data_IF_535855963247
#
_entry.id   IF_535855963247
#
_cell.length_a   1.000
_cell.length_b   1.000
_cell.length_c   1.000
_cell.angle_alpha   90.00
_cell.angle_beta   90.00
_cell.angle_gamma   90.00
#
_symmetry.space_group_name_H-M   'P 1'
#
loop_
_entity.id
_entity.type
_entity.pdbx_description
1 polymer ?
#
# COMPACT_ATOMS: atom_id res chain seq x y z
N UNK A 1 -4.26 18.37 27.15
CA UNK A 1 -3.99 18.23 25.23
C UNK A 1 -4.58 16.53 25.88
N UNK A 2 -5.61 16.34 25.62
CA UNK A 2 -5.89 14.86 25.24
C UNK A 2 -5.28 14.56 23.63
N UNK A 3 -4.61 13.48 23.88
CA UNK A 3 -4.10 13.41 22.86
C UNK A 3 -5.12 12.40 22.53
N UNK A 4 -5.80 12.68 20.85
CA UNK A 4 -6.77 12.09 20.15
C UNK A 4 -5.67 10.38 19.92
N UNK A 5 -5.89 9.36 20.47
CA UNK A 5 -5.27 8.35 20.01
C UNK A 5 -6.51 7.35 18.98
N UNK A 6 -5.66 7.37 17.76
CA UNK A 6 -6.63 6.36 16.66
C UNK A 6 -6.69 5.07 17.63
N UNK A 7 -7.91 4.87 17.46
CA UNK A 7 -8.22 3.08 18.00
C UNK A 7 -8.61 2.39 15.96
N UNK A 8 -7.72 1.33 16.25
CA UNK A 8 -7.89 0.28 14.94
C UNK A 8 -8.21 -0.89 15.70
N UNK A 9 -9.61 -1.32 15.40
CA UNK A 9 -10.50 -2.48 15.72
C UNK A 9 -8.98 -4.08 15.06
N UNK A 10 -9.12 -4.84 16.09
CA UNK A 10 -8.23 -5.95 15.42
C UNK A 10 -9.22 -6.78 15.07
N UNK A 11 -9.45 -7.05 13.94
CA UNK A 11 -10.46 -8.30 13.48
C UNK A 11 -9.91 -9.93 13.29
N UNK A 12 -10.34 -10.68 14.43
CA UNK A 12 -9.72 -11.82 15.02
C UNK A 12 -10.78 -12.98 14.93
N UNK A 13 -11.68 -12.75 15.18
CA UNK A 13 -12.42 -13.93 15.68
C UNK A 13 -14.05 -13.99 14.84
N UNK A 14 -14.82 -15.03 15.32
CA UNK A 14 -16.06 -15.09 14.41
C UNK A 14 -16.89 -13.80 14.92
N UNK A 15 -16.98 -14.17 16.47
CA UNK A 15 -17.58 -12.39 16.99
C UNK A 15 -17.82 -11.20 16.04
N UNK A 16 -16.39 -11.01 15.80
CA UNK A 16 -16.28 -9.89 15.07
C UNK A 16 -16.37 -9.69 13.78
N UNK A 17 -16.44 -10.81 13.05
CA UNK A 17 -16.86 -11.17 11.38
C UNK A 17 -18.30 -10.87 11.54
N UNK A 18 -19.22 -11.37 12.48
CA UNK A 18 -20.89 -10.85 13.23
C UNK A 18 -21.11 -9.54 12.96
N UNK A 19 -20.12 -8.92 13.75
CA UNK A 19 -20.70 -7.07 14.13
C UNK A 19 -19.08 -6.40 13.63
N UNK A 20 -19.37 -6.98 12.35
CA UNK A 20 -18.20 -6.71 11.48
C UNK A 20 -18.13 -4.84 11.59
N UNK A 21 -19.31 -4.65 10.65
CA UNK A 21 -19.76 -3.05 10.48
C UNK A 21 -19.84 -2.41 11.39
N UNK A 22 -20.43 -2.83 12.96
CA UNK A 22 -20.33 -1.92 14.01
C UNK A 22 -19.47 -0.96 14.65
N UNK A 23 -18.35 -2.25 14.79
CA UNK A 23 -16.90 -2.57 15.23
C UNK A 23 -16.21 -1.37 14.58
N UNK A 24 -16.45 -1.72 12.83
CA UNK A 24 -15.75 -0.62 11.88
C UNK A 24 -16.11 0.76 11.93
N UNK A 25 -17.34 1.13 12.14
CA UNK A 25 -17.92 2.54 12.33
C UNK A 25 -17.67 2.98 13.60
N UNK A 26 -18.07 2.51 14.84
CA UNK A 26 -17.13 2.32 15.84
C UNK A 26 -15.05 2.90 16.24
N UNK A 27 -14.51 2.28 15.34
CA UNK A 27 -13.58 2.50 15.11
C UNK A 27 -12.39 3.57 14.31
N UNK A 28 -11.59 4.11 14.17
CA UNK A 28 -10.49 4.92 13.62
C UNK A 28 -10.13 3.87 12.39
N UNK A 29 -10.32 2.55 12.57
CA UNK A 29 -9.76 1.74 11.38
C UNK A 29 -9.77 0.25 11.71
N UNK A 30 -9.24 -0.66 10.56
CA UNK A 30 -9.59 -1.82 11.33
C UNK A 30 -8.30 -2.41 11.18
N UNK A 31 -7.57 -3.61 11.22
CA UNK A 31 -6.75 -4.35 11.24
C UNK A 31 -6.69 -5.84 11.36
N UNK A 32 -6.66 -6.51 10.06
CA UNK A 32 -6.59 -8.12 9.28
C UNK A 32 -5.83 -8.97 9.87
N UNK A 33 -6.19 -9.50 11.38
CA UNK A 33 -5.28 -10.27 12.08
C UNK A 33 -5.22 -11.69 11.49
N UNK A 34 -4.61 -12.00 10.52
CA UNK A 34 -5.10 -13.53 9.69
C UNK A 34 -4.53 -14.56 10.40
N UNK A 35 -3.74 -14.67 11.52
CA UNK A 35 -2.70 -15.51 11.94
C UNK A 35 -3.90 -16.40 13.04
N UNK A 36 -4.11 -15.09 13.63
CA UNK A 36 -5.63 -15.37 14.31
C UNK A 36 -6.78 -15.48 13.83
N UNK A 37 -7.51 -15.13 13.05
CA UNK A 37 -8.48 -15.48 12.29
C UNK A 37 -8.49 -16.95 11.25
N UNK A 38 -7.26 -17.44 11.25
CA UNK A 38 -6.78 -18.47 10.61
C UNK A 38 -7.25 -19.87 11.73
N UNK A 39 -7.42 -19.36 12.96
CA UNK A 39 -6.86 -20.27 14.30
C UNK A 39 -8.50 -20.65 14.46
N UNK A 40 -9.60 -19.48 13.82
CA UNK A 40 -10.82 -19.73 14.49
C UNK A 40 -12.04 -20.35 12.93
N UNK A 41 -11.57 -19.91 11.95
CA UNK A 41 -12.42 -19.91 10.76
C UNK A 41 -11.43 -21.32 9.76
N UNK A 42 -11.91 -21.72 8.42
CA UNK A 42 -11.44 -22.53 7.63
C UNK A 42 -10.82 -21.97 7.25
N UNK A 43 -9.15 -22.30 7.08
CA UNK A 43 -8.32 -21.24 6.28
C UNK A 43 -8.59 -20.91 4.70
N UNK A 44 -9.22 -21.85 4.50
CA UNK A 44 -9.41 -21.55 3.05
C UNK A 44 -10.80 -20.39 2.73
N UNK A 45 -11.46 -19.81 4.03
CA UNK A 45 -11.94 -18.63 4.13
C UNK A 45 -11.60 -17.58 4.09
N UNK A 46 -10.12 -17.48 5.11
CA UNK A 46 -9.56 -16.05 5.21
C UNK A 46 -9.08 -15.61 4.20
N UNK A 47 -8.88 -15.60 3.29
CA UNK A 47 -8.51 -14.80 2.20
C UNK A 47 -10.20 -14.23 1.37
N UNK A 48 -11.10 -14.66 1.13
CA UNK A 48 -12.26 -14.00 0.95
C UNK A 48 -12.83 -13.39 2.00
N UNK A 49 -12.28 -13.48 3.47
CA UNK A 49 -13.05 -12.19 5.01
C UNK A 49 -11.72 -11.27 4.65
N UNK A 50 -11.04 -11.51 4.53
CA UNK A 50 -9.91 -10.59 3.87
C UNK A 50 -10.51 -9.42 3.41
N UNK A 51 -11.03 -9.65 2.46
CA UNK A 51 -11.43 -9.22 0.82
C UNK A 51 -12.82 -8.07 1.19
N UNK A 52 -13.68 -8.64 2.12
CA UNK A 52 -14.78 -8.20 2.71
C UNK A 52 -14.67 -7.08 3.84
N UNK A 53 -13.62 -7.24 4.37
CA UNK A 53 -13.29 -6.44 5.20
C UNK A 53 -12.70 -5.41 4.81
N UNK A 54 -11.39 -5.63 4.10
CA UNK A 54 -11.15 -4.40 2.98
C UNK A 54 -12.04 -3.48 2.59
N UNK A 55 -12.86 -4.32 1.45
CA UNK A 55 -13.71 -3.59 0.69
C UNK A 55 -14.79 -2.76 1.98
N UNK A 56 -14.96 -3.17 3.24
CA UNK A 56 -16.04 -2.64 3.92
C UNK A 56 -15.16 -1.88 4.42
N UNK A 57 -14.30 -1.45 5.09
CA UNK A 57 -13.27 -0.25 4.89
C UNK A 57 -13.33 0.75 4.30
N UNK A 58 -13.39 0.21 2.85
CA UNK A 58 -12.80 1.18 2.06
C UNK A 58 -14.23 1.93 1.94
N UNK A 59 -15.21 1.18 2.17
CA UNK A 59 -16.84 1.68 1.56
C UNK A 59 -17.23 2.83 3.15
N UNK A 60 -16.55 2.53 3.74
CA UNK A 60 -16.88 3.84 5.03
C UNK A 60 -15.42 4.29 5.26
N UNK A 61 -14.75 4.66 4.22
CA UNK A 61 -13.91 5.60 4.26
C UNK A 61 -12.63 5.70 5.38
N UNK A 62 -12.82 4.09 6.16
CA UNK A 62 -11.58 4.07 7.71
C UNK A 62 -10.45 3.47 6.37
N UNK A 63 -9.23 3.71 7.72
CA UNK A 63 -7.89 2.57 7.16
C UNK A 63 -8.30 1.18 7.43
N UNK A 64 -7.39 0.62 6.60
CA UNK A 64 -7.69 -0.50 7.01
C UNK A 64 -5.60 -1.35 6.56
N UNK A 65 -5.35 -2.37 7.79
CA UNK A 65 -4.22 -2.31 8.00
C UNK A 65 -4.38 -4.20 7.49
N UNK A 66 -3.48 -4.81 6.69
CA UNK A 66 -3.61 -6.36 6.81
C UNK A 66 -2.21 -7.04 7.61
N UNK A 67 -2.24 -8.03 8.03
CA UNK A 67 -1.29 -8.02 9.06
C UNK A 67 -1.11 -9.66 9.30
N UNK A 68 -0.21 -10.37 9.89
CA UNK A 68 0.58 -11.26 9.86
C UNK A 68 0.73 -12.32 8.72
N UNK A 69 1.72 -13.17 8.81
CA UNK A 69 2.14 -14.47 7.86
C UNK A 69 2.05 -13.30 6.03
N UNK A 70 2.67 -12.58 6.03
CA UNK A 70 2.92 -11.99 4.90
C UNK A 70 4.01 -12.87 4.49
N UNK A 71 5.15 -12.60 5.14
CA UNK A 71 6.73 -13.12 5.24
C UNK A 71 7.29 -13.79 5.71
N UNK A 72 6.31 -14.63 6.54
CA UNK A 72 6.65 -15.70 7.28
C UNK A 72 8.07 -16.68 7.05
N UNK A 73 8.33 -16.95 6.33
CA UNK A 73 9.32 -18.04 5.96
C UNK A 73 10.51 -17.13 6.60
N UNK A 74 10.47 -16.03 6.08
CA UNK A 74 12.00 -14.44 5.86
C UNK A 74 12.48 -14.15 7.27
N UNK A 75 11.48 -14.77 8.54
CA UNK A 75 12.02 -15.20 10.01
C UNK A 75 13.03 -16.03 9.87
N UNK A 76 13.10 -16.83 9.10
CA UNK A 76 14.55 -18.29 9.51
C UNK A 76 15.20 -17.75 7.70
N UNK A 77 14.89 -17.69 7.04
CA UNK A 77 15.34 -17.81 5.91
C UNK A 77 15.31 -16.43 4.66
N UNK A 78 16.11 -15.75 4.20
CA UNK A 78 16.86 -14.77 3.57
C UNK A 78 15.97 -14.73 2.29
N UNK A 79 14.93 -15.19 1.51
CA UNK A 79 14.23 -15.02 0.38
C UNK A 79 13.02 -15.60 0.78
N UNK A 80 11.86 -14.91 0.52
CA UNK A 80 10.51 -15.73 -0.01
C UNK A 80 9.82 -16.46 -0.27
N UNK A 81 8.86 -17.00 -0.46
CA UNK A 81 8.16 -18.28 -1.01
C UNK A 81 7.74 -17.17 -2.04
N UNK A 82 7.35 -17.84 -3.32
CA UNK A 82 6.49 -17.90 -4.21
C UNK A 82 4.80 -17.57 -3.98
N UNK A 83 4.53 -18.11 -2.70
CA UNK A 83 2.65 -17.78 -2.26
C UNK A 83 3.26 -17.03 -1.33
N UNK A 84 3.54 -16.35 -0.82
CA UNK A 84 4.23 -15.12 0.27
C UNK A 84 3.93 -13.92 -0.69
N UNK A 85 4.69 -13.95 -1.83
CA UNK A 85 4.75 -12.99 -2.86
C UNK A 85 3.62 -12.64 -3.25
N UNK A 86 3.14 -13.66 -3.48
CA UNK A 86 1.60 -13.64 -4.52
C UNK A 86 0.54 -12.82 -3.38
N UNK A 87 0.63 -13.63 -2.10
CA UNK A 87 -0.20 -12.99 -0.23
C UNK A 87 -0.19 -11.62 -0.42
N UNK A 88 1.43 -10.61 -0.66
CA UNK A 88 1.57 -9.37 -0.47
C UNK A 88 0.97 -8.69 -1.83
N UNK A 89 1.11 -9.22 -2.77
CA UNK A 89 0.75 -8.80 -4.04
C UNK A 89 -0.89 -8.23 -4.37
N UNK A 90 -1.52 -9.32 -3.57
CA UNK A 90 -3.11 -9.66 -3.26
C UNK A 90 -3.77 -8.69 -2.23
N UNK A 91 -3.03 -8.57 -1.49
CA UNK A 91 -3.16 -7.37 -0.30
C UNK A 91 -3.09 -6.22 -0.71
N UNK A 92 -2.11 -5.87 -1.57
CA UNK A 92 -1.91 -4.64 -2.39
C UNK A 92 -3.32 -4.27 -3.62
N UNK A 93 -3.99 -5.33 -4.04
CA UNK A 93 -4.55 -5.27 -5.06
C UNK A 93 -5.49 -5.21 -4.62
N UNK A 94 -5.71 -5.83 -3.76
CA UNK A 94 -7.25 -5.13 -2.48
C UNK A 94 -7.67 -3.83 -2.22
N UNK A 95 -6.37 -2.96 -2.41
CA UNK A 95 -6.03 -2.05 -1.78
C UNK A 95 -6.25 -1.53 -0.11
N UNK A 96 -5.76 -2.72 0.49
CA UNK A 96 -4.80 -1.93 1.53
C UNK A 96 -4.26 -0.98 2.16
N UNK A 97 -4.58 -0.20 2.95
CA UNK A 97 -3.98 0.81 3.29
C UNK A 97 -2.52 0.72 3.87
N UNK A 98 -2.59 -0.39 4.55
CA UNK A 98 -1.00 -0.74 4.79
C UNK A 98 -0.85 -2.10 5.17
N UNK A 99 0.35 -2.68 5.11
CA UNK A 99 0.80 -4.27 5.11
C UNK A 99 1.55 -4.01 6.44
N UNK A 100 1.57 -5.07 7.56
CA UNK A 100 2.38 -5.02 8.66
C UNK A 100 3.28 -6.45 8.68
N UNK A 101 4.27 -6.28 9.13
CA UNK A 101 5.32 -7.22 9.41
C UNK A 101 5.03 -7.47 10.90
N UNK A 102 5.30 -8.93 11.35
CA UNK A 102 5.18 -9.07 12.77
C UNK A 102 6.29 -9.83 13.11
N UNK A 103 6.61 -11.33 13.51
CA UNK A 103 7.79 -12.07 13.76
C UNK A 103 8.46 -11.86 12.78
N UNK A 104 8.57 -11.17 11.54
CA UNK A 104 9.69 -11.30 10.37
C UNK A 104 10.44 -9.95 10.42
N UNK A 105 10.06 -8.48 11.30
CA UNK A 105 10.53 -7.85 11.51
C UNK A 105 11.03 -7.68 13.33
N UNK A 106 10.82 -8.10 14.27
CA UNK A 106 10.76 -8.22 15.68
C UNK A 106 11.49 -9.04 16.11
N UNK A 107 11.61 -10.62 15.17
CA UNK A 107 12.14 -11.51 15.58
C UNK A 107 13.12 -12.73 14.50
N UNK A 108 12.77 -12.40 13.22
CA UNK A 108 13.19 -13.07 12.51
C UNK A 108 14.79 -12.54 12.33
N UNK A 109 15.49 -13.20 11.38
CA UNK A 109 17.31 -13.45 10.97
C UNK A 109 17.54 -12.28 10.48
N UNK A 110 16.14 -12.13 9.77
CA UNK A 110 16.59 -10.58 8.19
C UNK A 110 15.68 -9.85 7.92
N UNK A 111 15.17 -8.88 9.50
CA UNK A 111 14.29 -8.06 9.15
C UNK A 111 14.18 -6.82 8.60
N UNK A 112 15.56 -6.29 8.19
CA UNK A 112 15.56 -5.28 6.67
C UNK A 112 15.12 -6.13 5.64
N UNK A 113 15.87 -6.96 4.93
CA UNK A 113 15.33 -7.76 4.08
C UNK A 113 14.02 -7.92 3.69
N UNK A 114 13.53 -8.52 5.01
CA UNK A 114 11.78 -8.69 4.52
C UNK A 114 11.60 -7.68 4.77
N UNK A 115 11.32 -6.06 5.31
CA UNK A 115 10.96 -4.88 4.90
C UNK A 115 11.12 -4.27 2.89
N UNK A 116 12.69 -4.63 2.86
CA UNK A 116 13.00 -4.39 1.80
C UNK A 116 12.18 -5.38 0.57
N UNK A 117 11.65 -6.43 1.09
CA UNK A 117 10.76 -7.00 -0.28
C UNK A 117 9.86 -6.79 -0.30
N UNK A 118 8.86 -6.57 1.15
CA UNK A 118 7.63 -5.94 1.46
C UNK A 118 7.02 -4.54 0.33
N UNK A 119 8.14 -3.93 0.87
CA UNK A 119 8.38 -2.36 -0.07
C UNK A 119 8.65 -2.38 -1.52
N UNK A 120 9.37 -3.78 -2.09
CA UNK A 120 9.37 -3.66 -3.60
C UNK A 120 8.30 -4.46 -3.93
N UNK A 121 7.83 -5.58 -3.49
CA UNK A 121 6.74 -5.87 -4.39
C UNK A 121 5.35 -5.58 -4.33
N UNK A 122 5.09 -4.58 -2.96
CA UNK A 122 4.41 -3.39 -3.29
C UNK A 122 4.10 -2.22 -4.08
N UNK A 123 5.51 -1.56 -4.04
CA UNK A 123 5.64 -0.64 -4.97
C UNK A 123 5.69 -1.10 -6.66
N UNK A 124 5.98 -2.32 -6.91
CA UNK A 124 5.96 -3.36 -8.37
C UNK A 124 4.17 -3.50 -8.73
N UNK A 125 3.67 -3.83 -7.72
CA UNK A 125 1.91 -4.31 -7.89
C UNK A 125 1.42 -3.07 -8.15
N UNK A 126 1.40 -1.99 -7.15
CA UNK A 126 1.07 -0.51 -7.25
C UNK A 126 1.40 0.14 -8.75
N UNK A 127 2.43 0.14 -8.94
CA UNK A 127 2.54 0.19 -10.44
C UNK A 127 2.20 -0.27 -11.92
N UNK A 128 2.06 -1.11 -11.33
CA UNK A 128 1.47 -2.29 -12.23
C UNK A 128 0.05 -1.92 -12.98
N UNK A 129 -0.26 -1.62 -11.38
CA UNK A 129 -1.78 -1.60 -11.31
C UNK A 129 -2.18 -0.23 -12.10
N UNK A 130 -0.90 0.82 -11.87
CA UNK A 130 -1.80 2.17 -12.68
C UNK A 130 -1.52 2.34 -14.14
N UNK A 131 -0.22 0.90 -14.57
CA UNK A 131 0.05 0.88 -15.77
C UNK A 131 -1.01 0.44 -16.60
N UNK A 132 -2.07 -0.43 -16.05
CA UNK A 132 -2.74 -1.18 -16.85
C UNK A 132 -4.04 -0.09 -16.66
N UNK A 133 -4.37 0.58 -15.47
CA UNK A 133 -5.30 1.25 -15.60
C UNK A 133 -5.41 2.70 -16.37
N UNK A 134 -4.24 2.85 -17.17
CA UNK A 134 -4.49 3.92 -18.09
C UNK A 134 -5.67 3.54 -19.13
N UNK A 135 -6.65 2.40 -19.01
CA UNK A 135 -7.16 2.16 -20.01
C UNK A 135 -8.90 2.55 -19.49
N UNK A 136 -9.11 2.08 -18.05
CA UNK A 136 -10.14 1.75 -17.59
C UNK A 136 -10.28 3.69 -16.86
N UNK A 137 -11.72 4.31 -17.59
CA UNK A 137 -12.14 5.03 -16.89
C UNK A 137 -12.78 5.16 -15.13
N UNK A 138 -12.54 6.44 -14.65
CA UNK A 138 -13.03 6.24 -12.76
C UNK A 138 -14.44 6.37 -12.96
N UNK A 139 -14.85 5.29 -12.89
CA UNK A 139 -15.70 5.00 -12.65
C UNK A 139 -16.44 4.83 -10.91
N UNK A 140 -17.33 6.07 -10.49
CA UNK A 140 -17.60 6.50 -9.02
C UNK A 140 -18.70 5.62 -8.64
N UNK A 141 -18.95 5.29 -7.84
CA UNK A 141 -20.34 5.03 -6.75
C UNK A 141 -20.53 5.51 -5.96
N UNK A 142 -21.46 6.57 -5.73
CA UNK A 142 -21.75 7.53 -4.57
C UNK A 142 -21.51 7.14 -3.39
N UNK A 143 -20.78 7.25 -2.28
CA UNK A 143 -20.28 6.47 -0.96
C UNK A 143 -20.57 7.49 0.27
N UNK A 144 -20.47 8.98 0.01
CA UNK A 144 -21.20 10.24 0.81
C UNK A 144 -22.12 10.76 1.30
N UNK A 145 -22.43 10.33 2.40
CA UNK A 145 -23.96 10.93 3.30
C UNK A 145 -23.60 12.43 3.66
N UNK A 146 -22.47 12.90 3.66
CA UNK A 146 -22.18 13.92 4.14
C UNK A 146 -22.04 15.18 3.29
N UNK A 147 -22.53 16.52 3.43
CA UNK A 147 -22.21 17.71 2.17
C UNK A 147 -20.36 18.40 1.96
N UNK A 148 -20.10 17.94 3.24
CA UNK A 148 -18.66 18.51 3.42
C UNK A 148 -18.01 17.30 2.73
N UNK A 149 -17.82 15.96 2.63
CA UNK A 149 -17.31 14.62 2.59
C UNK A 149 -17.12 15.06 0.80
N UNK A 150 -18.51 15.70 0.48
CA UNK A 150 -18.57 15.45 -0.58
C UNK A 150 -17.94 16.50 -1.51
N UNK A 151 -17.56 17.99 -1.01
CA UNK A 151 -17.11 18.56 -1.49
C UNK A 151 -15.27 18.19 -1.41
N UNK A 152 -14.98 17.66 -0.85
CA UNK A 152 -13.88 16.91 0.01
C UNK A 152 -12.96 16.09 -1.13
N UNK A 153 -14.41 15.42 -1.81
CA UNK A 153 -13.94 14.06 -2.61
C UNK A 153 -14.13 14.67 -4.15
N UNK A 154 -15.08 15.61 -4.30
CA UNK A 154 -15.00 16.13 -5.63
C UNK A 154 -13.74 16.91 -5.78
N UNK A 155 -13.35 18.04 -4.87
CA UNK A 155 -11.70 18.63 -5.14
C UNK A 155 -10.80 17.40 -5.36
N UNK A 156 -10.70 16.55 -4.37
CA UNK A 156 -9.69 15.17 -4.44
C UNK A 156 -9.50 14.72 -6.21
N UNK A 157 -11.16 14.31 -6.81
CA UNK A 157 -10.96 13.85 -7.74
C UNK A 157 -10.86 15.16 -9.11
N UNK A 158 -11.14 15.59 -8.75
CA UNK A 158 -11.12 17.21 -9.67
C UNK A 158 -9.00 17.65 -9.62
N UNK A 159 -8.58 17.36 -8.55
CA UNK A 159 -7.41 17.25 -9.13
C UNK A 159 -6.57 16.02 -9.01
N UNK A 160 -6.95 15.27 -8.78
CA UNK A 160 -6.44 13.93 -9.53
C UNK A 160 -6.75 13.72 -10.87
N UNK A 161 -8.13 13.89 -11.55
CA UNK A 161 -8.09 14.20 -13.10
C UNK A 161 -7.56 15.36 -13.42
N UNK A 162 -7.23 16.27 -13.25
CA UNK A 162 -5.89 17.52 -13.50
C UNK A 162 -5.15 17.12 -13.41
N UNK A 163 -4.37 16.43 -13.10
CA UNK A 163 -3.12 15.80 -12.42
C UNK A 163 -2.72 14.98 -13.67
N UNK A 164 -3.35 13.83 -14.20
CA UNK A 164 -3.94 13.59 -15.14
C UNK A 164 -3.83 13.98 -17.00
N UNK A 165 -4.52 15.12 -17.01
CA UNK A 165 -4.34 16.16 -17.94
C UNK A 165 -3.36 16.56 -18.16
N UNK A 166 -2.47 17.57 -16.84
CA UNK A 166 -1.43 18.27 -16.87
C UNK A 166 0.23 17.34 -17.19
N UNK A 167 0.18 16.15 -16.98
CA UNK A 167 1.04 15.08 -17.49
C UNK A 167 1.10 14.70 -18.56
N UNK A 168 -0.26 14.60 -19.33
CA UNK A 168 -0.38 14.37 -21.09
C UNK A 168 -0.37 15.51 -21.85
N UNK A 169 -0.82 17.05 -21.05
CA UNK A 169 -0.32 18.07 -22.33
C UNK A 169 1.40 18.11 -21.91
N UNK A 170 1.60 18.02 -20.85
CA UNK A 170 3.42 17.98 -20.86
C UNK A 170 3.98 17.39 -21.82
N UNK A 171 3.38 15.44 -22.26
CA UNK A 171 3.91 15.25 -23.00
C UNK A 171 3.39 15.45 -24.15
N UNK A 172 2.74 16.28 -24.61
CA UNK A 172 2.28 16.54 -26.37
C UNK A 172 2.51 17.91 -26.29
N UNK A 173 3.68 18.81 -25.65
CA UNK A 173 3.92 20.07 -25.74
C UNK A 173 5.50 19.60 -26.05
N UNK A 174 5.88 19.05 -24.69
CA UNK A 174 7.29 18.74 -25.05
C UNK A 174 7.65 17.66 -26.66
N UNK A 175 6.61 16.86 -27.16
CA UNK A 175 6.66 16.14 -28.27
C UNK A 175 6.39 17.06 -29.32
N UNK A 176 5.96 18.03 -29.39
CA UNK A 176 5.72 18.83 -31.01
C UNK A 176 6.90 19.74 -30.70
N UNK A 177 7.60 20.56 -29.30
CA UNK A 177 8.57 21.30 -29.26
C UNK A 177 9.92 20.18 -30.00
N UNK A 178 10.19 19.15 -29.64
CA UNK A 178 11.01 18.41 -30.43
C UNK A 178 10.81 18.20 -31.35
N UNK A 179 9.68 17.23 -32.21
CA UNK A 179 9.38 17.27 -33.34
C UNK A 179 9.76 18.29 -34.42
N UNK A 180 9.48 19.55 -33.87
CA UNK A 180 9.87 20.56 -34.98
C UNK A 180 11.26 21.43 -34.86
N UNK A 181 12.11 20.70 -33.56
CA UNK A 181 13.14 21.16 -33.89
C UNK A 181 14.49 20.81 -34.15
N UNK A 182 14.14 19.17 -33.95
CA UNK A 182 14.92 18.20 -34.21
C UNK A 182 14.26 16.62 -35.19
N UNK A 183 14.99 16.48 -36.13
CA UNK A 183 14.61 15.19 -36.48
C UNK A 183 15.60 14.22 -36.39
N UNK A 184 14.31 13.49 -34.84
CA UNK A 184 15.32 12.84 -33.55
C UNK A 184 14.70 11.64 -33.83
N UNK A 185 15.30 10.20 -34.30
CA UNK A 185 14.26 8.70 -33.95
C UNK A 185 15.42 8.99 -32.45
N UNK A 186 14.17 8.56 -31.56
CA UNK A 186 14.77 8.51 -30.32
C UNK A 186 13.43 7.85 -29.24
N UNK A 187 12.92 6.39 -29.52
CA UNK A 187 12.42 5.79 -28.86
C UNK A 187 12.55 5.74 -27.27
N UNK A 188 11.60 6.28 -26.76
CA UNK A 188 11.34 5.44 -24.99
C UNK A 188 12.25 5.89 -23.91
N UNK A 189 11.04 7.60 -23.76
CA UNK A 189 11.45 8.41 -22.47
C UNK A 189 10.27 8.11 -21.53
N UNK A 190 10.53 6.50 -20.51
CA UNK A 190 9.31 6.56 -19.46
C UNK A 190 9.49 7.55 -18.16
N UNK A 191 8.88 8.38 -18.09
CA UNK A 191 8.50 9.25 -16.99
C UNK A 191 8.22 8.74 -15.60
N UNK A 192 8.46 8.48 -14.48
CA UNK A 192 8.30 8.15 -13.06
C UNK A 192 6.58 9.82 -12.60
N UNK A 193 5.79 9.41 -12.45
CA UNK A 193 4.68 10.35 -11.77
C UNK A 193 5.41 9.65 -10.55
N UNK A 194 5.17 11.16 -9.43
CA UNK A 194 5.03 11.18 -8.28
C UNK A 194 3.98 10.56 -7.25
N UNK A 195 4.85 10.19 -6.06
CA UNK A 195 3.89 8.97 -4.99
C UNK A 195 3.08 9.85 -4.22
N UNK A 196 1.67 9.93 -4.45
CA UNK A 196 0.64 10.43 -3.21
C UNK A 196 0.46 9.11 -2.47
N UNK A 197 1.13 8.57 -1.91
CA UNK A 197 0.24 7.53 -1.00
C UNK A 197 0.91 8.32 0.43
N UNK A 198 0.41 8.63 1.19
CA UNK A 198 -0.08 8.69 2.77
C UNK A 198 1.17 7.62 3.30
N UNK A 199 2.27 7.75 3.54
CA UNK A 199 3.26 6.42 4.33
C UNK A 199 2.62 6.48 5.49
N UNK A 200 1.62 6.05 5.93
CA UNK A 200 1.82 5.77 7.53
C UNK A 200 2.29 4.56 8.32
N UNK A 201 3.83 4.73 8.39
CA UNK A 201 4.21 3.50 8.99
C UNK A 201 4.18 3.84 10.53
N UNK A 202 3.22 3.28 11.36
CA UNK A 202 3.11 2.91 12.68
C UNK A 202 4.08 2.08 13.24
N UNK A 203 5.49 3.06 13.74
CA UNK A 203 6.13 2.35 14.18
C UNK A 203 5.95 2.54 15.80
N UNK A 204 5.31 1.73 17.10
CA UNK A 204 5.54 1.63 18.23
C UNK A 204 6.97 2.52 18.51
N UNK A 205 7.42 3.58 19.64
CA UNK A 205 8.41 4.47 20.08
C UNK A 205 8.76 3.18 21.10
N UNK A 206 10.02 2.57 20.77
CA UNK A 206 10.93 2.05 21.73
C UNK A 206 12.09 1.72 20.95
N UNK A 207 12.93 2.58 20.70
CA UNK A 207 14.34 2.29 20.68
C UNK A 207 14.99 3.45 20.66
N UNK A 208 15.23 4.74 21.73
CA UNK A 208 16.32 5.51 21.60
C UNK A 208 17.87 4.96 21.29
N UNK A 209 18.64 5.35 20.15
CA UNK A 209 19.96 4.86 20.70
C UNK A 209 20.69 5.07 18.86
N UNK A 210 21.34 5.78 19.05
CA UNK A 210 22.67 5.60 18.20
C UNK A 210 22.77 6.25 17.03
N UNK A 211 22.35 7.65 16.66
CA UNK A 211 22.76 8.31 14.77
C UNK A 211 24.42 7.43 14.53
N UNK A 212 24.34 7.38 13.07
CA UNK A 212 25.81 7.33 12.86
C UNK A 212 25.32 7.92 11.11
N UNK A 213 26.41 8.67 10.60
CA UNK A 213 25.77 9.62 9.40
C UNK A 213 26.16 8.53 8.17
N UNK A 214 25.40 8.71 6.81
CA UNK A 214 26.08 8.31 5.77
C UNK A 214 26.55 9.54 5.46
N UNK A 215 28.27 9.15 4.78
CA UNK A 215 28.99 9.11 3.56
C UNK A 215 28.96 8.44 2.93
N UNK A 216 28.52 8.55 1.67
CA UNK A 216 28.89 7.68 -0.04
C UNK A 216 30.49 8.35 -0.23
N UNK A 217 31.16 7.73 -1.19
CA UNK A 217 31.49 8.17 -2.10
C UNK A 217 32.53 7.33 -2.64
N UNK A 218 32.54 6.57 -4.28
CA UNK A 218 32.39 5.12 -5.03
C UNK A 218 34.02 5.22 -4.91
N UNK A 219 34.97 4.43 -5.69
CA UNK A 219 35.77 3.94 -7.06
C UNK A 219 36.18 2.78 -6.70
N UNK A 220 35.87 1.82 -7.88
CA UNK A 220 36.74 1.12 -8.83
C UNK A 220 37.59 -0.05 -9.04
N UNK A 221 36.87 -0.91 -9.24
CA UNK A 221 37.79 -1.76 -9.86
C UNK A 221 38.77 -2.95 -9.65
N UNK A 222 38.70 -4.35 -9.56
CA UNK A 222 38.84 -5.18 -10.62
C UNK A 222 39.31 -6.67 -9.88
N UNK A 223 38.42 -7.65 -10.39
CA UNK A 223 39.06 -9.09 -10.07
C UNK A 223 39.49 -9.51 -10.86
N UNK A 224 40.84 -10.44 -10.59
CA UNK A 224 40.66 -11.80 -10.81
C UNK A 224 39.66 -12.76 -10.41
#
# INVERSE_FOLDING_TARGET
MISDIAVIAKIESIDSLTNLEEIIRASDGAMVARGDLGAQIPLEQVPSIQQKIVKLCRQLNKPVIVASQLLESMIEYPIPTRAEVADVSEAVHQRADALMLSGESAMGRYPDKALIVLSSVSLRIERWWREEKHHEPLELEDVSSSFSDKISEEICISAAKMGKYCCQLALSLTWSIISNHFDLQLTSWKWMPFSSTRRVAIWPPCFHGAALTAQSSPSRTRRP
#
